data_IF_102731809941
#
_entry.id   IF_102731809941
#
_cell.length_a   1.000
_cell.length_b   1.000
_cell.length_c   1.000
_cell.angle_alpha   90.00
_cell.angle_beta   90.00
_cell.angle_gamma   90.00
#
_symmetry.space_group_name_H-M   'P 1'
#
loop_
_entity.id
_entity.type
_entity.pdbx_description
1 polymer ?
#
# COMPACT_ATOMS: atom_id res chain seq x y z
N UNK A 1 -56.35 32.52 41.69
CA UNK A 1 -55.70 32.55 42.39
C UNK A 1 -54.33 31.57 41.85
N UNK A 2 -54.01 31.84 41.16
CA UNK A 2 -52.39 31.04 40.57
C UNK A 2 -51.63 30.36 41.59
N UNK A 3 -51.14 29.43 41.82
CA UNK A 3 -50.13 28.87 42.33
C UNK A 3 -48.43 28.86 41.89
N UNK A 4 -47.72 30.00 42.49
CA UNK A 4 -46.57 30.03 41.94
C UNK A 4 -45.72 28.35 41.93
N UNK A 5 -45.59 27.65 40.72
CA UNK A 5 -44.03 27.02 41.09
C UNK A 5 -42.54 27.10 40.91
N UNK A 6 -42.38 27.40 42.32
CA UNK A 6 -40.67 28.11 42.23
C UNK A 6 -40.00 26.72 41.64
N UNK A 7 -38.96 26.86 40.25
CA UNK A 7 -38.31 26.47 39.47
C UNK A 7 -37.25 26.11 40.52
N UNK A 8 -36.32 24.58 41.05
CA UNK A 8 -35.45 24.45 41.89
C UNK A 8 -34.49 23.91 40.96
N UNK A 9 -33.35 24.69 40.58
CA UNK A 9 -32.13 24.26 39.98
C UNK A 9 -31.59 22.84 40.69
N UNK A 10 -31.28 21.60 40.00
CA UNK A 10 -30.75 20.65 40.01
C UNK A 10 -29.34 20.67 41.13
N UNK A 11 -28.99 20.09 42.52
CA UNK A 11 -27.80 20.50 43.34
C UNK A 11 -26.07 19.58 42.15
N UNK A 12 -25.55 20.71 41.90
CA UNK A 12 -24.35 19.95 41.16
C UNK A 12 -23.77 18.71 41.48
N UNK A 13 -22.95 18.17 41.00
CA UNK A 13 -22.72 16.86 41.42
C UNK A 13 -21.22 17.34 41.98
N UNK A 14 -20.87 16.39 42.86
CA UNK A 14 -19.63 16.22 43.89
C UNK A 14 -18.96 15.83 42.94
N UNK A 15 -17.65 16.50 42.89
CA UNK A 15 -16.15 15.79 42.35
C UNK A 15 -15.93 15.17 42.83
N UNK A 16 -15.09 13.86 42.52
CA UNK A 16 -13.54 13.85 43.64
C UNK A 16 -12.49 14.56 44.01
N UNK A 17 -11.99 14.28 44.76
CA UNK A 17 -10.57 14.96 45.06
C UNK A 17 -9.34 15.14 43.98
N UNK A 18 -8.10 15.87 44.13
CA UNK A 18 -6.86 15.56 43.17
C UNK A 18 -6.40 14.10 43.36
N UNK A 19 -6.44 13.25 44.60
CA UNK A 19 -6.17 12.15 45.03
C UNK A 19 -7.17 10.75 44.99
N UNK A 20 -8.16 11.36 45.06
CA UNK A 20 -9.45 10.03 45.32
C UNK A 20 -9.63 9.36 43.93
N UNK A 21 -9.57 8.19 43.68
CA UNK A 21 -9.92 7.30 42.45
C UNK A 21 -11.55 6.84 42.46
N UNK A 22 -12.54 7.12 41.59
CA UNK A 22 -13.98 7.13 42.00
C UNK A 22 -13.75 5.22 41.46
N UNK A 23 -14.19 4.83 42.89
CA UNK A 23 -14.13 3.07 42.68
C UNK A 23 -15.49 2.59 41.98
N UNK A 24 -16.70 3.18 42.08
CA UNK A 24 -17.63 2.96 40.78
C UNK A 24 -18.03 3.97 40.62
N UNK A 25 -18.37 3.50 38.57
CA UNK A 25 -19.12 4.19 37.82
C UNK A 25 -20.60 3.97 37.95
N UNK A 26 -21.48 4.57 37.71
CA UNK A 26 -22.89 4.99 37.96
C UNK A 26 -23.58 3.59 36.97
N UNK A 27 -23.47 2.25 37.28
CA UNK A 27 -24.43 1.44 36.10
C UNK A 27 -25.49 1.72 35.40
N UNK A 28 -26.36 3.10 35.80
CA UNK A 28 -27.39 3.55 35.38
C UNK A 28 -27.24 3.90 33.28
N UNK A 29 -28.26 3.31 33.00
CA UNK A 29 -28.29 3.05 31.13
C UNK A 29 -29.10 4.57 31.71
N UNK A 30 -29.01 5.39 30.45
CA UNK A 30 -29.56 6.95 30.21
C UNK A 30 -30.25 6.58 29.32
N UNK A 31 -31.65 6.74 30.17
CA UNK A 31 -33.15 6.28 29.33
C UNK A 31 -32.96 7.40 27.64
N UNK A 32 -33.31 6.39 26.90
CA UNK A 32 -33.21 6.50 25.27
C UNK A 32 -34.01 8.31 25.53
N UNK A 33 -35.41 8.28 26.42
CA UNK A 33 -35.79 9.27 25.92
C UNK A 33 -34.86 10.79 26.23
N UNK A 34 -33.96 10.53 26.99
CA UNK A 34 -32.84 11.90 27.41
C UNK A 34 -31.68 11.94 26.35
N UNK A 35 -31.57 10.91 25.45
CA UNK A 35 -30.88 10.78 24.71
C UNK A 35 -31.44 10.93 23.54
N UNK A 36 -32.49 11.35 23.65
CA UNK A 36 -33.49 12.00 22.38
C UNK A 36 -33.24 13.18 22.06
N UNK A 37 -33.31 13.73 23.37
CA UNK A 37 -33.35 15.43 23.64
C UNK A 37 -32.00 16.24 23.74
N UNK A 38 -30.76 15.01 23.57
CA UNK A 38 -29.02 16.04 23.55
C UNK A 38 -29.20 16.69 22.03
N UNK A 39 -29.83 17.66 21.74
CA UNK A 39 -29.37 17.93 20.21
C UNK A 39 -27.67 18.75 20.72
N UNK A 40 -27.20 17.94 20.00
CA UNK A 40 -25.45 17.77 19.38
C UNK A 40 -25.00 19.22 18.86
N UNK A 41 -25.92 19.40 18.11
CA UNK A 41 -25.47 20.69 17.21
C UNK A 41 -26.48 21.90 17.09
N UNK A 42 -26.44 22.31 18.37
CA UNK A 42 -27.49 23.58 18.53
C UNK A 42 -27.28 24.65 17.22
N UNK A 43 -25.71 24.87 16.77
CA UNK A 43 -26.09 26.12 15.66
C UNK A 43 -26.34 25.83 14.34
N UNK A 44 -26.91 24.85 13.76
CA UNK A 44 -26.78 24.02 12.91
C UNK A 44 -28.14 24.60 12.22
N UNK A 45 -29.08 25.16 13.03
CA UNK A 45 -30.37 25.67 12.54
C UNK A 45 -30.94 26.95 12.44
N UNK A 46 -29.91 27.98 12.30
CA UNK A 46 -29.68 29.31 12.09
C UNK A 46 -29.40 30.29 11.16
N UNK A 47 -29.87 29.83 9.81
CA UNK A 47 -30.40 30.90 9.03
C UNK A 47 -30.81 30.19 7.71
N UNK A 48 -31.96 29.85 7.95
CA UNK A 48 -32.80 29.70 6.61
C UNK A 48 -33.32 31.14 6.41
N UNK A 49 -33.04 32.15 5.11
CA UNK A 49 -33.08 33.24 4.39
C UNK A 49 -32.96 32.90 3.50
N UNK A 50 -33.64 33.00 2.37
CA UNK A 50 -33.66 32.64 0.95
C UNK A 50 -32.88 33.43 0.09
N UNK A 51 -32.33 33.50 -1.49
CA UNK A 51 -31.30 33.76 -1.91
C UNK A 51 -31.72 35.20 -3.08
N UNK A 52 -31.16 36.27 -2.54
CA UNK A 52 -31.46 37.21 -3.92
C UNK A 52 -29.63 37.82 -4.09
N UNK A 53 -29.65 38.76 -5.16
CA UNK A 53 -28.50 38.23 -5.84
C UNK A 53 -27.25 39.62 -5.75
N UNK A 54 -26.58 39.01 -6.50
CA UNK A 54 -25.34 40.07 -6.48
C UNK A 54 -25.17 41.59 -7.34
N UNK A 55 -24.61 42.46 -6.62
CA UNK A 55 -24.24 43.79 -7.25
C UNK A 55 -22.98 43.73 -7.32
N UNK A 56 -22.19 43.77 -8.70
CA UNK A 56 -21.22 44.38 -9.68
C UNK A 56 -20.67 45.92 -8.66
N UNK A 57 -19.63 45.99 -8.22
CA UNK A 57 -18.60 47.05 -8.51
C UNK A 57 -16.99 46.89 -8.64
N UNK A 58 -16.52 47.11 -9.81
CA UNK A 58 -15.26 47.29 -9.77
C UNK A 58 -14.52 48.20 -9.15
N UNK A 59 -12.82 48.00 -8.89
CA UNK A 59 -11.89 48.50 -8.85
C UNK A 59 -10.89 48.84 -8.21
N UNK A 60 -9.23 47.65 -8.71
CA UNK A 60 -8.24 48.53 -8.74
C UNK A 60 -7.41 48.38 -7.54
N UNK A 61 -6.01 48.07 -7.22
CA UNK A 61 -4.87 48.01 -7.45
C UNK A 61 -4.83 47.04 -5.61
N UNK A 62 -3.51 46.58 -5.71
CA UNK A 62 -1.67 46.74 -6.42
C UNK A 62 -1.08 45.13 -5.14
N UNK A 63 -0.73 44.76 -6.32
CA UNK A 63 0.37 43.84 -5.41
C UNK A 63 1.79 44.43 -4.53
N UNK A 64 2.66 44.35 -3.67
CA UNK A 64 3.96 44.46 -3.50
C UNK A 64 4.57 42.99 -3.08
N UNK A 65 5.27 42.58 -3.68
CA UNK A 65 6.38 41.92 -3.27
C UNK A 65 7.86 42.90 -3.77
N UNK A 66 9.30 42.55 -3.24
CA UNK A 66 9.86 42.19 -1.84
C UNK A 66 10.84 43.03 -1.56
N UNK A 67 11.93 42.59 -0.55
CA UNK A 67 13.03 43.25 -0.64
C UNK A 67 13.62 42.08 0.57
N UNK A 68 15.26 42.14 -0.48
CA UNK A 68 16.05 41.98 0.50
C UNK A 68 16.67 42.82 1.02
N UNK A 69 17.57 41.70 2.24
CA UNK A 69 19.33 41.90 2.64
C UNK A 69 19.62 40.60 3.47
N UNK A 70 20.90 40.51 2.87
CA UNK A 70 21.56 39.68 3.60
C UNK A 70 22.73 40.40 4.47
N UNK A 71 23.78 39.89 5.03
CA UNK A 71 25.36 40.17 4.73
C UNK A 71 26.06 39.26 5.55
N UNK A 72 27.21 38.70 5.04
CA UNK A 72 28.21 37.88 5.07
C UNK A 72 28.80 37.59 6.91
N UNK A 73 29.87 36.39 6.17
CA UNK A 73 30.91 36.42 7.15
C UNK A 73 31.75 36.81 8.13
N UNK A 74 32.51 36.10 9.21
CA UNK A 74 33.78 35.37 8.46
C UNK A 74 34.25 34.37 9.44
N UNK A 75 35.09 33.55 8.19
CA UNK A 75 35.65 32.27 8.36
C UNK A 75 36.35 31.98 9.86
N UNK A 76 36.63 31.21 10.37
CA UNK A 76 37.75 30.71 10.56
C UNK A 76 38.44 28.97 10.00
N UNK A 77 39.31 28.94 9.67
CA UNK A 77 40.19 27.47 9.17
C UNK A 77 40.70 26.70 10.41
N UNK A 78 40.80 25.62 10.72
CA UNK A 78 41.96 24.52 11.38
C UNK A 78 41.91 23.26 11.11
N UNK A 79 43.52 22.97 10.89
CA UNK A 79 43.46 21.43 10.50
C UNK A 79 43.50 20.56 11.54
N UNK A 80 43.32 19.48 11.63
CA UNK A 80 43.96 18.28 11.89
C UNK A 80 44.07 16.92 10.93
N UNK A 81 45.58 16.52 10.91
CA UNK A 81 45.78 15.02 10.80
C UNK A 81 45.56 14.08 12.08
N UNK A 82 45.10 12.75 11.48
CA UNK A 82 46.02 11.50 11.68
C UNK A 82 44.88 9.87 11.56
N UNK A 83 46.08 9.04 10.58
CA UNK A 83 45.84 7.98 10.41
C UNK A 83 45.86 6.87 11.07
N UNK A 84 45.52 5.53 10.91
CA UNK A 84 44.85 4.75 10.19
C UNK A 84 43.83 3.50 11.36
N UNK A 85 43.34 2.91 10.40
CA UNK A 85 43.04 1.09 10.73
C UNK A 85 41.76 0.79 11.37
N UNK A 86 41.33 0.31 10.65
CA UNK A 86 40.63 -1.41 10.95
C UNK A 86 39.52 -1.81 9.54
N UNK A 87 39.91 -2.95 9.16
CA UNK A 87 38.89 -3.69 8.66
C UNK A 87 38.18 -4.78 9.16
N UNK A 88 37.04 -4.95 9.43
CA UNK A 88 36.65 -6.16 9.90
C UNK A 88 35.38 -6.50 9.17
N UNK A 89 36.01 -7.89 8.66
CA UNK A 89 35.58 -8.76 7.57
C UNK A 89 34.07 -9.43 8.45
N UNK A 90 32.89 -9.56 8.05
CA UNK A 90 31.74 -10.56 8.79
C UNK A 90 31.24 -11.68 7.36
N UNK A 91 31.88 -12.93 7.89
CA UNK A 91 31.59 -13.96 7.10
C UNK A 91 30.50 -14.53 7.71
N UNK A 92 29.48 -14.92 6.84
CA UNK A 92 28.31 -15.31 6.81
C UNK A 92 28.58 -17.18 7.62
N UNK A 93 27.71 -17.51 8.43
CA UNK A 93 27.17 -18.49 8.59
C UNK A 93 25.64 -19.10 8.85
N UNK A 94 24.79 -18.92 7.85
CA UNK A 94 23.63 -19.86 8.19
C UNK A 94 23.39 -21.28 7.86
N UNK A 95 23.56 -22.23 9.25
CA UNK A 95 23.29 -23.27 9.46
C UNK A 95 21.92 -23.84 8.86
N UNK A 96 21.52 -24.79 7.74
CA UNK A 96 20.21 -25.20 7.48
C UNK A 96 20.40 -26.25 8.27
N UNK A 97 19.37 -26.72 9.17
CA UNK A 97 18.64 -28.04 9.11
C UNK A 97 17.29 -28.41 9.37
N UNK A 98 16.79 -29.07 8.63
CA UNK A 98 15.41 -30.23 8.19
C UNK A 98 14.20 -29.70 8.50
N UNK A 99 13.24 -29.83 7.24
CA UNK A 99 12.45 -30.74 7.37
C UNK A 99 12.06 -31.43 5.92
N UNK A 100 11.73 -32.95 5.80
CA UNK A 100 11.29 -33.93 4.89
C UNK A 100 9.86 -33.56 4.32
N UNK A 101 9.37 -34.00 3.21
CA UNK A 101 8.50 -34.44 2.57
C UNK A 101 9.01 -36.04 1.70
N UNK A 102 8.00 -36.53 1.23
CA UNK A 102 8.85 -37.97 0.77
C UNK A 102 8.15 -38.07 -0.58
N UNK A 103 9.36 -39.37 -1.19
CA UNK A 103 9.48 -39.68 -2.26
C UNK A 103 8.09 -40.26 -3.36
N UNK A 104 7.92 -40.39 -4.15
CA UNK A 104 7.32 -41.18 -5.28
C UNK A 104 7.89 -41.71 -6.65
N UNK A 105 8.54 -42.53 -6.93
CA UNK A 105 9.60 -42.90 -8.17
C UNK A 105 9.42 -43.40 -9.03
N UNK A 106 10.31 -42.76 -9.96
CA UNK A 106 10.63 -42.94 -11.37
C UNK A 106 11.68 -43.17 -11.79
N UNK A 107 12.10 -44.26 -11.42
CA UNK A 107 14.08 -45.11 -12.37
C UNK A 107 13.75 -44.63 -13.62
N UNK A 108 14.97 -44.13 -13.83
CA UNK A 108 15.65 -43.88 -14.53
C UNK A 108 17.11 -43.56 -14.78
N UNK A 109 18.25 -44.26 -15.08
CA UNK A 109 19.71 -44.95 -14.85
C UNK A 109 19.99 -43.35 -14.88
N UNK A 110 21.40 -43.25 -13.99
CA UNK A 110 22.17 -42.22 -13.81
C UNK A 110 23.11 -42.53 -14.61
N UNK A 111 23.51 -41.85 -16.08
CA UNK A 111 24.84 -42.00 -16.72
C UNK A 111 25.42 -40.39 -16.27
N UNK A 112 26.04 -40.25 -15.80
CA UNK A 112 26.99 -38.89 -15.59
C UNK A 112 27.01 -37.99 -16.53
N UNK A 113 26.50 -36.56 -16.70
CA UNK A 113 26.87 -35.49 -16.98
C UNK A 113 26.70 -34.30 -16.10
N UNK A 114 27.67 -33.51 -15.93
CA UNK A 114 27.78 -31.99 -15.30
C UNK A 114 26.80 -31.26 -16.54
N UNK A 115 25.97 -30.51 -16.05
CA UNK A 115 25.26 -29.99 -16.77
C UNK A 115 25.17 -28.53 -15.62
N UNK A 116 25.95 -27.37 -16.59
CA UNK A 116 25.96 -26.20 -15.59
C UNK A 116 24.33 -25.90 -15.97
N UNK A 117 23.99 -25.15 -14.71
CA UNK A 117 22.90 -24.87 -14.68
C UNK A 117 22.66 -23.45 -15.62
N UNK A 118 21.45 -24.02 -16.58
CA UNK A 118 21.77 -23.04 -18.26
C UNK A 118 20.51 -22.24 -17.22
N UNK A 119 20.99 -20.65 -17.29
CA UNK A 119 20.37 -19.72 -17.03
C UNK A 119 19.08 -19.67 -17.85
N UNK A 120 18.01 -19.77 -16.99
CA UNK A 120 16.40 -20.07 -18.17
C UNK A 120 16.27 -18.83 -18.26
N UNK A 121 16.40 -19.24 -19.81
CA UNK A 121 15.79 -18.21 -21.05
C UNK A 121 14.67 -18.07 -20.97
N UNK A 122 14.12 -16.93 -20.04
CA UNK A 122 13.06 -16.38 -19.86
C UNK A 122 12.09 -15.82 -20.80
N UNK A 123 12.84 -15.93 -22.11
CA UNK A 123 12.75 -15.57 -23.38
C UNK A 123 11.36 -16.60 -24.22
N UNK A 124 11.72 -17.89 -23.88
CA UNK A 124 10.49 -19.01 -23.96
C UNK A 124 9.19 -18.85 -23.01
N UNK A 125 9.35 -18.15 -22.10
CA UNK A 125 7.90 -17.90 -21.27
C UNK A 125 6.98 -16.43 -21.88
N UNK A 126 6.45 -17.07 -22.67
CA UNK A 126 5.55 -15.50 -23.04
C UNK A 126 4.85 -14.75 -21.96
N UNK A 127 4.90 -15.15 -21.09
CA UNK A 127 4.19 -14.23 -20.38
C UNK A 127 4.75 -14.15 -18.27
N UNK A 128 4.53 -13.52 -17.92
CA UNK A 128 5.15 -13.24 -16.24
C UNK A 128 3.93 -14.25 -15.61
N UNK A 129 2.52 -13.64 -15.81
CA UNK A 129 1.55 -13.90 -14.67
C UNK A 129 0.81 -14.68 -15.08
N UNK A 130 -0.10 -15.68 -14.91
CA UNK A 130 -1.56 -16.13 -15.10
C UNK A 130 -2.41 -15.30 -15.04
N UNK A 131 -3.40 -15.66 -16.06
CA UNK A 131 -4.33 -15.11 -16.32
C UNK A 131 -5.17 -15.14 -15.02
N UNK A 132 -6.41 -14.36 -14.69
CA UNK A 132 -6.65 -13.55 -13.41
C UNK A 132 -7.56 -15.06 -12.85
N UNK A 133 -8.82 -15.30 -13.48
CA UNK A 133 -9.31 -16.72 -12.95
C UNK A 133 -8.69 -17.95 -12.56
N UNK A 134 -7.23 -18.41 -13.64
CA UNK A 134 -6.58 -19.57 -13.06
C UNK A 134 -6.03 -19.03 -11.52
N UNK A 135 -4.96 -18.00 -11.75
CA UNK A 135 -4.43 -17.44 -10.67
C UNK A 135 -4.96 -17.34 -9.22
N UNK A 136 -6.19 -16.90 -9.15
CA UNK A 136 -7.34 -16.93 -7.98
C UNK A 136 -7.70 -18.05 -7.51
N UNK A 137 -8.30 -19.23 -8.78
CA UNK A 137 -8.82 -20.16 -8.58
C UNK A 137 -7.48 -21.17 -7.44
N UNK A 138 -6.28 -21.15 -7.95
CA UNK A 138 -5.01 -21.80 -7.47
C UNK A 138 -4.69 -20.79 -6.37
N UNK A 139 -4.74 -19.93 -6.15
CA UNK A 139 -4.56 -18.91 -5.03
C UNK A 139 -5.48 -18.89 -3.57
N UNK A 140 -7.07 -19.11 -4.15
CA UNK A 140 -8.07 -19.67 -2.99
C UNK A 140 -8.26 -20.69 -2.62
N UNK A 141 -7.68 -21.65 -3.24
CA UNK A 141 -7.42 -23.17 -2.89
C UNK A 141 -6.27 -23.12 -1.49
N UNK A 142 -5.20 -22.82 -2.78
CA UNK A 142 -3.95 -22.60 -1.26
C UNK A 142 -4.60 -21.97 -0.18
N UNK A 143 -5.02 -20.74 0.12
CA UNK A 143 -5.79 -19.96 1.30
C UNK A 143 -6.65 -20.47 1.69
N UNK A 144 -7.77 -21.88 1.37
CA UNK A 144 -8.58 -22.11 2.21
C UNK A 144 -7.99 -23.50 2.60
N UNK A 145 -6.82 -23.75 2.28
CA UNK A 145 -6.08 -25.12 2.80
C UNK A 145 -5.51 -25.02 4.21
N UNK A 146 -5.33 -23.79 4.51
CA UNK A 146 -4.13 -23.04 5.74
C UNK A 146 -5.11 -23.54 6.97
N UNK A 147 -4.58 -24.31 7.52
CA UNK A 147 -4.79 -24.84 9.07
C UNK A 147 -5.49 -23.35 9.63
N UNK A 148 -6.33 -23.89 10.63
CA UNK A 148 -6.94 -22.41 11.54
C UNK A 148 -5.68 -22.74 12.63
N UNK A 149 -4.96 -21.72 13.28
CA UNK A 149 -3.91 -21.10 13.58
C UNK A 149 -5.08 -20.26 14.87
N UNK A 150 -4.09 -20.20 16.17
CA UNK A 150 -5.23 -19.80 17.03
C UNK A 150 -5.35 -17.95 17.03
N UNK A 151 -6.81 -17.66 17.13
CA UNK A 151 -6.44 -16.26 17.29
C UNK A 151 -5.74 -15.27 17.91
N UNK A 152 -5.40 -14.03 17.38
CA UNK A 152 -4.36 -13.58 17.98
C UNK A 152 -5.56 -12.71 18.86
N UNK A 153 -4.72 -12.31 20.16
CA UNK A 153 -5.17 -11.23 21.22
C UNK A 153 -5.33 -9.79 20.87
N UNK A 154 -6.48 -9.20 21.66
CA UNK A 154 -6.20 -7.45 21.17
C UNK A 154 -4.78 -6.96 21.84
N UNK A 155 -3.93 -7.35 22.31
CA UNK A 155 -2.53 -6.82 22.97
C UNK A 155 -1.87 -7.33 21.38
N UNK A 156 -2.20 -8.38 20.80
CA UNK A 156 -1.27 -8.85 19.50
C UNK A 156 -1.61 -7.83 18.43
N UNK A 157 -2.93 -7.68 17.96
CA UNK A 157 -3.58 -6.77 17.38
C UNK A 157 -2.59 -5.33 16.92
N UNK A 158 -2.92 -4.71 18.21
CA UNK A 158 -2.08 -3.52 18.74
C UNK A 158 -0.95 -3.20 18.48
N UNK A 159 -0.07 -4.23 18.74
CA UNK A 159 1.59 -4.45 18.37
C UNK A 159 1.67 -4.49 16.67
N UNK A 160 0.85 -5.46 15.93
CA UNK A 160 0.97 -5.46 14.85
C UNK A 160 0.37 -3.95 14.15
N UNK A 161 -0.59 -3.59 14.61
CA UNK A 161 -0.99 -2.24 13.82
C UNK A 161 0.21 -1.17 14.17
N UNK A 162 0.57 -0.70 15.08
CA UNK A 162 1.45 -0.08 15.55
C UNK A 162 3.07 -0.49 14.38
N UNK A 163 3.64 -1.73 14.50
CA UNK A 163 4.56 -2.20 13.35
C UNK A 163 4.05 -1.84 12.28
N UNK A 164 2.66 -2.44 11.71
CA UNK A 164 2.43 -2.00 10.24
C UNK A 164 2.85 -0.61 9.97
N UNK A 165 2.02 0.55 10.78
CA UNK A 165 1.94 1.86 10.86
C UNK A 165 3.55 2.17 10.43
N UNK A 166 4.80 1.48 11.56
CA UNK A 166 5.78 2.06 11.69
C UNK A 166 6.92 2.06 10.41
N UNK A 167 6.58 0.41 9.84
CA UNK A 167 6.77 0.28 8.54
C UNK A 167 6.54 1.37 7.30
N UNK A 168 5.23 1.14 7.22
CA UNK A 168 4.73 2.32 6.26
C UNK A 168 5.27 3.86 6.62
N UNK A 169 5.61 3.98 7.63
CA UNK A 169 5.88 5.45 7.97
C UNK A 169 7.99 5.28 7.35
N UNK A 170 8.46 4.27 7.61
CA UNK A 170 9.84 4.04 7.27
C UNK A 170 9.91 4.13 5.49
N UNK A 171 8.84 3.40 5.11
CA UNK A 171 9.08 3.87 3.15
C UNK A 171 8.36 5.10 2.71
N UNK A 172 7.72 5.98 3.63
CA UNK A 172 6.95 7.13 3.33
C UNK A 172 8.52 8.32 3.37
N UNK A 173 9.24 7.92 4.49
CA UNK A 173 10.69 9.09 4.91
C UNK A 173 11.40 8.17 3.60
N UNK A 174 11.83 7.04 3.06
CA UNK A 174 12.51 7.14 1.93
C UNK A 174 12.20 7.31 0.84
N UNK A 175 10.83 7.76 0.38
CA UNK A 175 10.40 7.82 -0.63
C UNK A 175 10.51 10.25 -0.64
N UNK A 176 9.99 10.02 0.60
CA UNK A 176 10.25 12.01 0.52
C UNK A 176 11.84 11.97 0.67
N UNK A 177 12.43 11.50 0.80
CA UNK A 177 14.11 11.92 1.20
C UNK A 177 14.54 11.70 -0.51
N UNK A 178 13.77 10.62 -1.50
CA UNK A 178 14.53 10.54 -2.52
C UNK A 178 14.21 11.53 -3.65
N UNK A 179 13.14 12.72 -2.75
CA UNK A 179 12.62 13.30 -3.64
C UNK A 179 13.44 14.69 -3.79
N UNK A 180 13.91 14.95 -2.40
CA UNK A 180 15.41 15.84 -2.19
C UNK A 180 16.51 15.62 -2.56
N UNK A 181 16.62 14.72 -2.87
CA UNK A 181 18.01 14.26 -3.17
C UNK A 181 18.22 14.20 -4.88
N UNK A 182 19.27 15.01 -5.76
CA UNK A 182 19.59 14.72 -6.77
C UNK A 182 19.86 13.46 -7.70
N UNK A 183 20.14 12.79 -7.12
CA UNK A 183 20.66 10.86 -7.25
C UNK A 183 19.40 9.79 -6.83
N UNK A 184 18.84 9.33 -7.93
CA UNK A 184 17.79 8.77 -7.88
C UNK A 184 18.72 7.55 -6.96
N UNK A 185 18.61 7.57 -5.85
CA UNK A 185 18.99 6.27 -4.74
C UNK A 185 18.00 5.30 -4.36
N UNK A 186 16.34 5.67 -4.74
CA UNK A 186 15.40 4.86 -4.44
C UNK A 186 14.53 4.82 -5.58
N UNK A 187 14.70 3.70 -6.24
CA UNK A 187 13.89 3.28 -7.62
C UNK A 187 12.41 3.11 -7.08
N UNK A 188 11.47 3.43 -8.30
CA UNK A 188 10.37 2.23 -8.08
C UNK A 188 9.76 0.81 -7.59
N UNK A 189 10.89 -0.16 -8.27
CA UNK A 189 11.09 -1.17 -7.98
C UNK A 189 11.52 -1.36 -6.59
N UNK A 190 12.24 -0.89 -5.95
CA UNK A 190 12.91 -0.83 -4.44
C UNK A 190 11.27 -0.78 -3.94
N UNK A 191 10.78 0.49 -4.01
CA UNK A 191 9.47 0.71 -3.65
C UNK A 191 8.75 -0.39 -3.60
N UNK A 192 8.71 -0.38 -4.68
CA UNK A 192 6.92 -1.87 -4.35
C UNK A 192 7.48 -2.91 -3.86
N UNK A 193 8.94 -2.99 -3.68
CA UNK A 193 9.99 -4.48 -2.83
C UNK A 193 9.46 -4.39 -1.30
N UNK A 194 10.06 -3.32 -0.75
CA UNK A 194 9.37 -2.87 0.47
C UNK A 194 8.28 -2.68 0.31
N UNK A 195 7.11 -2.32 -0.15
CA UNK A 195 5.76 -2.18 0.04
C UNK A 195 5.20 -3.92 0.38
N UNK A 196 5.43 -4.67 -0.97
CA UNK A 196 5.72 -6.32 -0.77
C UNK A 196 5.99 -6.99 0.63
N UNK A 197 6.73 -6.28 1.01
CA UNK A 197 7.05 -7.19 2.53
C UNK A 197 6.04 -6.79 3.40
N UNK A 198 5.76 -5.05 3.84
CA UNK A 198 4.37 -4.79 4.42
C UNK A 198 3.36 -5.84 4.12
N UNK A 199 2.89 -5.76 2.93
CA UNK A 199 1.39 -6.64 1.73
C UNK A 199 1.83 -7.96 3.02
N UNK A 200 2.86 -8.66 2.71
CA UNK A 200 3.14 -10.02 3.17
C UNK A 200 2.62 -10.17 4.22
N UNK A 201 3.35 -9.27 5.72
CA UNK A 201 3.02 -9.59 6.75
C UNK A 201 1.66 -9.20 7.37
N UNK A 202 0.61 -8.35 6.10
CA UNK A 202 -0.41 -7.77 6.92
C UNK A 202 -1.43 -9.40 6.01
N UNK A 203 -0.96 -9.77 4.90
CA UNK A 203 -1.74 -11.32 4.44
C UNK A 203 -1.21 -12.05 5.49
N UNK A 204 -0.44 -12.81 6.15
CA UNK A 204 0.05 -13.31 7.18
C UNK A 204 -0.95 -13.18 8.16
N UNK A 205 -1.39 -11.93 8.85
CA UNK A 205 -2.49 -11.82 9.54
C UNK A 205 -3.72 -12.10 9.03
N UNK A 206 -4.22 -12.57 7.99
CA UNK A 206 -5.23 -12.76 7.29
C UNK A 206 -5.10 -14.37 7.26
N UNK A 207 -4.53 -15.08 6.67
CA UNK A 207 -4.47 -16.34 6.60
C UNK A 207 -4.31 -16.66 8.32
N UNK A 208 -4.03 -15.95 9.82
CA UNK A 208 -4.69 -16.39 10.71
C UNK A 208 -6.27 -16.98 10.63
N UNK A 209 -6.98 -16.27 9.70
CA UNK A 209 -8.25 -16.37 9.82
C UNK A 209 -9.52 -16.01 10.78
N UNK A 210 -8.63 -14.20 11.37
CA UNK A 210 -9.02 -14.17 12.42
C UNK A 210 -10.37 -12.98 11.84
N UNK A 211 -11.45 -12.53 12.45
CA UNK A 211 -12.05 -10.95 11.86
C UNK A 211 -10.98 -9.85 11.71
N UNK A 212 -11.51 -9.56 10.63
CA UNK A 212 -10.92 -8.49 9.87
C UNK A 212 -10.82 -7.43 11.13
N UNK A 213 -9.59 -6.99 11.48
CA UNK A 213 -8.99 -5.68 12.46
C UNK A 213 -8.66 -4.28 11.92
N UNK A 214 -8.82 -4.23 10.45
CA UNK A 214 -8.13 -2.64 9.81
C UNK A 214 -7.46 -3.46 8.79
N UNK A 215 -7.05 -4.70 8.44
CA UNK A 215 -6.33 -4.92 7.15
C UNK A 215 -6.99 -4.16 5.89
N UNK A 216 -7.99 -4.38 5.71
CA UNK A 216 -8.55 -3.91 4.73
C UNK A 216 -8.30 -2.79 4.27
N UNK A 217 -8.28 -1.95 5.27
CA UNK A 217 -8.11 -0.12 5.76
C UNK A 217 -6.62 -0.13 5.14
N UNK A 218 -5.45 -1.05 5.32
CA UNK A 218 -4.02 -0.91 4.88
C UNK A 218 -3.98 -1.43 3.85
N UNK A 219 -4.77 -1.96 3.04
CA UNK A 219 -4.52 -2.20 1.49
C UNK A 219 -5.14 -1.00 0.95
N UNK A 220 -5.92 -0.35 1.60
CA UNK A 220 -6.68 1.11 0.65
C UNK A 220 -5.51 2.01 0.77
N UNK A 221 -4.71 1.97 2.11
CA UNK A 221 -3.91 2.66 2.54
C UNK A 221 -2.93 3.20 1.37
N UNK A 222 -2.31 1.33 1.37
CA UNK A 222 -1.44 1.34 0.58
C UNK A 222 -1.19 1.66 -0.60
N UNK A 223 -2.44 1.76 -1.24
CA UNK A 223 -3.06 1.64 -2.60
C UNK A 223 -2.84 3.38 -3.14
N UNK A 224 -3.72 3.76 -2.23
CA UNK A 224 -3.80 5.04 -2.62
C UNK A 224 -2.49 5.92 -2.28
N UNK A 225 -1.31 5.72 -1.24
CA UNK A 225 0.12 5.91 -1.03
C UNK A 225 0.77 5.10 -2.07
N UNK A 226 0.75 4.19 -2.75
CA UNK A 226 1.10 4.12 -4.12
C UNK A 226 0.53 4.56 -5.73
N UNK A 227 -0.43 5.20 -5.23
CA UNK A 227 -1.19 6.30 -6.41
C UNK A 227 -0.06 7.46 -6.42
N UNK A 228 0.02 8.23 -5.67
CA UNK A 228 1.06 9.14 -5.21
C UNK A 228 2.41 9.22 -5.64
N UNK A 229 2.96 7.79 -4.95
CA UNK A 229 4.06 7.63 -5.43
C UNK A 229 4.36 7.54 -6.73
N UNK A 230 3.90 6.37 -7.39
CA UNK A 230 3.75 6.36 -8.92
C UNK A 230 4.04 7.60 -9.43
N UNK A 231 2.79 8.48 -9.38
CA UNK A 231 2.92 10.14 -10.02
C UNK A 231 4.31 10.51 -9.90
N UNK A 232 5.35 10.59 -8.98
CA UNK A 232 6.17 11.22 -9.06
C UNK A 232 7.61 10.52 -9.70
N UNK A 233 7.01 9.06 -9.94
CA UNK A 233 8.33 8.65 -10.70
C UNK A 233 8.22 8.72 -11.97
N UNK A 234 9.31 9.26 -12.58
CA UNK A 234 9.49 8.89 -14.24
C UNK A 234 9.49 7.92 -15.11
N UNK A 235 10.60 6.98 -14.66
CA UNK A 235 10.81 5.37 -14.91
C UNK A 235 10.41 4.53 -14.11
N UNK A 236 9.57 3.83 -14.07
CA UNK A 236 8.61 2.76 -13.29
C UNK A 236 9.90 1.19 -13.45
N UNK A 237 10.71 1.20 -14.19
CA UNK A 237 11.76 -0.08 -14.18
C UNK A 237 12.90 0.57 -14.41
N UNK A 238 13.59 1.71 -14.07
CA UNK A 238 15.32 2.21 -14.39
C UNK A 238 15.10 2.46 -15.71
N UNK A 239 14.20 2.00 -17.33
CA UNK A 239 14.94 1.81 -18.09
C UNK A 239 15.48 2.61 -18.67
N UNK A 240 16.84 1.96 -19.57
CA UNK A 240 17.76 2.96 -20.22
C UNK A 240 17.30 2.60 -21.97
N UNK A 241 17.15 4.11 -22.29
CA UNK A 241 16.93 4.70 -23.71
C UNK A 241 18.35 4.38 -24.42
N UNK A 242 19.05 3.93 -25.45
CA UNK A 242 19.97 3.98 -26.46
C UNK A 242 18.76 4.17 -28.01
N UNK A 243 19.53 5.04 -28.73
CA UNK A 243 19.07 5.54 -29.98
C UNK A 243 19.05 4.52 -30.90
N UNK A 244 19.11 3.25 -30.31
CA UNK A 244 18.41 1.81 -31.23
C UNK A 244 17.83 0.50 -30.58
N UNK A 245 17.74 0.87 -28.85
CA UNK A 245 17.04 0.09 -28.04
C UNK A 245 17.09 0.23 -26.98
N UNK A 246 16.47 -0.36 -26.40
CA UNK A 246 15.30 -0.22 -25.02
C UNK A 246 16.03 -1.14 -23.93
N UNK A 247 16.80 -1.00 -23.10
CA UNK A 247 17.29 -1.86 -21.81
C UNK A 247 16.34 -1.70 -20.79
N UNK A 248 15.51 -3.22 -20.51
CA UNK A 248 14.72 -3.04 -19.08
C UNK A 248 15.32 -4.26 -18.49
N UNK A 249 15.50 -4.82 -17.64
CA UNK A 249 15.95 -5.75 -16.37
C UNK A 249 14.58 -6.62 -16.56
N UNK A 250 14.02 -7.73 -17.08
CA UNK A 250 12.90 -8.79 -16.91
C UNK A 250 13.10 -8.85 -15.64
N UNK A 251 14.10 -8.85 -14.57
CA UNK A 251 13.71 -9.08 -13.38
C UNK A 251 13.13 -7.95 -12.35
N UNK A 252 12.98 -6.38 -12.81
CA UNK A 252 12.19 -5.54 -12.89
C UNK A 252 10.66 -5.53 -13.22
N UNK A 253 10.57 -6.44 -14.42
CA UNK A 253 9.31 -6.45 -14.96
C UNK A 253 8.77 -7.41 -14.32
N UNK A 254 8.98 -8.43 -13.84
CA UNK A 254 8.40 -10.11 -13.10
C UNK A 254 8.15 -9.49 -12.07
N UNK A 255 9.16 -8.18 -11.27
CA UNK A 255 8.90 -7.87 -10.00
C UNK A 255 7.08 -7.01 -9.79
N UNK A 256 6.85 -6.09 -10.63
CA UNK A 256 5.79 -5.36 -10.74
C UNK A 256 5.00 -6.01 -11.03
N UNK A 257 4.98 -6.80 -12.36
CA UNK A 257 3.97 -7.62 -12.70
C UNK A 257 2.86 -8.71 -11.86
N UNK A 258 4.25 -9.35 -10.89
CA UNK A 258 3.61 -10.23 -9.63
C UNK A 258 3.23 -9.05 -8.68
N UNK A 259 4.16 -8.34 -8.60
CA UNK A 259 3.27 -7.40 -7.41
C UNK A 259 1.89 -7.27 -7.71
N UNK A 260 1.11 -6.38 -7.98
CA UNK A 260 0.07 -6.08 -9.31
C UNK A 260 -0.76 -7.46 -8.92
N UNK A 261 -0.82 -8.30 -9.30
CA UNK A 261 -1.50 -9.86 -9.65
C UNK A 261 -1.49 -9.99 -8.08
N UNK A 262 -0.18 -10.24 -7.60
CA UNK A 262 -0.82 -10.37 -6.23
C UNK A 262 -1.85 -10.01 -5.16
N UNK A 263 -1.50 -8.51 -5.50
CA UNK A 263 -2.19 -7.42 -4.50
C UNK A 263 -3.78 -7.84 -5.07
N UNK A 264 -4.26 -7.82 -6.52
CA UNK A 264 -5.24 -8.50 -7.05
C UNK A 264 -6.17 -9.96 -6.16
N UNK A 265 -5.31 -10.77 -6.10
CA UNK A 265 -5.47 -12.34 -5.99
C UNK A 265 -5.90 -11.90 -4.05
N UNK A 266 -5.27 -10.93 -3.23
CA UNK A 266 -5.20 -10.63 -1.70
C UNK A 266 -6.51 -9.90 -1.74
N UNK A 267 -6.67 -9.12 -2.77
CA UNK A 267 -7.61 -8.29 -2.45
C UNK A 267 -9.27 -9.21 -3.02
N UNK A 268 -8.93 -9.57 -3.74
CA UNK A 268 -10.02 -10.84 -3.99
C UNK A 268 -10.69 -11.36 -3.35
N UNK A 269 -9.78 -11.80 -2.50
CA UNK A 269 -10.04 -12.99 -1.02
C UNK A 269 -10.75 -11.94 -0.09
N UNK A 270 -10.69 -11.12 -0.11
CA UNK A 270 -11.11 -10.16 1.02
C UNK A 270 -12.49 -9.34 0.84
N UNK A 271 -12.49 -9.50 -1.01
CA UNK A 271 -13.83 -8.93 -1.71
C UNK A 271 -15.07 -10.19 -0.97
N UNK A 272 -14.53 -11.08 -1.68
CA UNK A 272 -15.25 -12.23 -1.68
C UNK A 272 -15.80 -12.93 -0.49
N UNK A 273 -14.90 -12.48 0.84
CA UNK A 273 -15.15 -13.02 2.29
C UNK A 273 -14.52 -14.09 2.67
N UNK A 274 -13.97 -14.64 3.49
CA UNK A 274 -13.70 -15.80 4.52
C UNK A 274 -14.54 -16.47 5.63
N UNK A 275 -14.37 -17.55 6.11
CA UNK A 275 -14.75 -17.75 7.53
C UNK A 275 -13.68 -17.61 8.23
N UNK A 276 -14.46 -17.28 9.13
CA UNK A 276 -13.62 -16.67 11.01
C UNK A 276 -13.41 -18.23 11.45
N UNK A 277 -12.44 -18.43 12.35
CA UNK A 277 -11.99 -19.61 13.48
C UNK A 277 -12.85 -19.47 14.30
N UNK A 278 -13.36 -18.55 14.97
CA UNK A 278 -13.69 -17.91 16.49
C UNK A 278 -15.32 -18.17 16.41
N UNK A 279 -16.51 -17.49 15.30
CA UNK A 279 -17.79 -17.60 15.47
C UNK A 279 -18.23 -18.30 13.65
N UNK A 280 -17.11 -18.89 13.46
CA UNK A 280 -17.86 -19.20 11.83
C UNK A 280 -18.55 -18.33 10.99
N UNK A 281 -18.25 -17.16 11.08
CA UNK A 281 -19.26 -15.75 10.78
C UNK A 281 -18.27 -15.71 9.20
N UNK A 282 -18.30 -14.91 8.40
CA UNK A 282 -17.90 -14.58 6.86
C UNK A 282 -17.78 -13.41 7.28
N UNK A 283 -15.98 -12.92 7.53
CA UNK A 283 -15.58 -11.64 7.24
C UNK A 283 -15.60 -11.57 6.08
N UNK A 284 -15.72 -9.94 5.40
CA UNK A 284 -15.32 -9.05 4.19
C UNK A 284 -15.03 -8.34 4.43
N UNK A 285 -14.73 -7.47 3.28
CA UNK A 285 -14.97 -5.98 3.09
C UNK A 285 -16.35 -5.67 2.95
N UNK A 286 -16.14 -4.30 3.97
CA UNK A 286 -17.45 -3.51 4.06
C UNK A 286 -17.67 -2.71 2.93
N UNK A 287 -18.59 -2.37 2.17
CA UNK A 287 -19.25 -1.91 1.56
C UNK A 287 -18.95 -0.19 0.94
N UNK A 288 -18.47 0.31 2.10
CA UNK A 288 -17.77 1.75 2.42
C UNK A 288 -16.18 1.36 2.08
N UNK A 289 -15.51 0.33 2.41
CA UNK A 289 -14.05 -0.24 2.27
C UNK A 289 -13.97 -0.50 0.54
N UNK A 290 -15.03 -0.93 0.16
CA UNK A 290 -15.08 -0.81 -1.28
C UNK A 290 -15.40 0.27 -2.26
N UNK A 291 -16.26 0.81 -1.60
CA UNK A 291 -16.76 2.54 -2.49
C UNK A 291 -15.12 3.47 -2.35
N UNK A 292 -14.18 3.25 -1.41
CA UNK A 292 -13.00 3.52 -1.48
C UNK A 292 -11.57 2.86 -2.40
N UNK A 293 -12.20 1.49 -2.22
CA UNK A 293 -10.71 0.66 -3.06
C UNK A 293 -10.85 1.02 -5.01
N UNK A 294 -12.26 1.24 -5.06
CA UNK A 294 -12.40 0.85 -6.21
C UNK A 294 -11.69 2.21 -6.95
N UNK A 295 -12.43 3.47 -6.57
CA UNK A 295 -11.90 4.51 -7.00
C UNK A 295 -10.23 4.74 -7.38
N UNK A 296 -9.34 4.34 -6.15
CA UNK A 296 -8.14 4.20 -6.01
C UNK A 296 -7.51 3.21 -7.10
N UNK A 297 -8.05 2.50 -7.27
CA UNK A 297 -7.48 0.83 -7.92
C UNK A 297 -7.70 1.27 -9.77
N UNK A 298 -8.59 1.80 -9.68
CA UNK A 298 -9.09 2.48 -11.17
C UNK A 298 -7.91 3.76 -11.64
N UNK A 299 -7.76 4.23 -10.80
CA UNK A 299 -6.92 5.58 -10.81
C UNK A 299 -5.66 5.53 -11.12
N UNK A 300 -5.21 4.49 -10.04
CA UNK A 300 -3.57 3.99 -9.97
C UNK A 300 -3.02 3.43 -11.30
N UNK A 301 -4.33 2.11 -11.95
CA UNK A 301 -4.10 1.44 -13.52
C UNK A 301 -4.54 2.59 -14.29
N UNK A 302 -5.24 3.14 -14.75
CA UNK A 302 -4.92 4.34 -15.57
C UNK A 302 -3.37 4.96 -15.54
N UNK A 303 -3.22 5.50 -14.26
CA UNK A 303 -1.39 6.40 -14.05
C UNK A 303 -0.58 4.86 -14.66
N UNK A 304 -0.79 3.65 -14.71
CA UNK A 304 0.26 3.15 -14.70
C UNK A 304 0.31 3.18 -16.26
N UNK A 305 -0.66 2.99 -16.97
CA UNK A 305 -0.85 3.07 -18.51
C UNK A 305 -0.33 3.89 -18.77
N UNK A 306 -0.47 5.35 -18.51
CA UNK A 306 0.33 6.67 -18.87
C UNK A 306 2.01 6.78 -18.55
N UNK A 307 2.24 6.07 -17.16
CA UNK A 307 3.60 5.69 -17.39
C UNK A 307 4.33 5.15 -18.15
N UNK A 308 3.37 3.62 -18.80
CA UNK A 308 4.38 3.02 -19.71
C UNK A 308 4.03 3.12 -20.93
N UNK A 309 2.99 4.13 -21.39
CA UNK A 309 2.82 4.29 -22.85
C UNK A 309 4.35 5.08 -23.80
N UNK A 310 5.15 6.10 -22.52
CA UNK A 310 6.38 6.03 -23.22
C UNK A 310 7.19 5.12 -23.77
N UNK A 311 7.52 4.14 -22.81
CA UNK A 311 8.54 3.28 -23.32
C UNK A 311 7.34 2.14 -24.78
N UNK A 312 6.31 2.11 -25.03
CA UNK A 312 5.62 1.21 -25.53
C UNK A 312 5.82 2.23 -27.21
N UNK A 313 5.87 3.90 -27.02
CA UNK A 313 5.95 4.05 -28.20
C UNK A 313 7.40 3.74 -28.75
N UNK A 314 8.39 3.51 -27.69
CA UNK A 314 9.53 3.64 -28.08
C UNK A 314 10.02 2.07 -28.44
N UNK A 315 9.49 1.14 -27.73
CA UNK A 315 9.88 -0.56 -28.45
C UNK A 315 8.84 0.20 -29.59
N UNK A 316 7.94 0.58 -30.11
CA UNK A 316 7.35 0.00 -31.06
C UNK A 316 8.02 0.85 -32.20
N UNK A 317 8.59 2.20 -32.18
CA UNK A 317 9.63 2.75 -32.99
C UNK A 317 11.25 2.15 -33.54
N UNK A 318 11.59 1.18 -32.33
CA UNK A 318 12.71 0.51 -32.52
C UNK A 318 12.39 -0.49 -33.20
N UNK A 319 11.23 -1.37 -33.81
CA UNK A 319 10.62 -2.37 -34.71
C UNK A 319 11.77 -2.31 -35.65
N UNK A 320 12.15 -0.85 -36.51
CA UNK A 320 13.07 -0.95 -37.61
C UNK A 320 14.19 -1.19 -37.66
N UNK A 321 15.13 -1.28 -36.19
CA UNK A 321 16.41 -1.93 -36.37
C UNK A 321 16.73 -3.54 -35.97
N UNK A 322 18.14 -3.43 -36.08
CA UNK A 322 18.97 -5.04 -36.14
C UNK A 322 18.24 -6.23 -35.18
N UNK A 323 17.38 -5.27 -33.94
CA UNK A 323 17.29 -5.79 -32.82
C UNK A 323 16.06 -6.43 -33.04
N UNK A 324 15.33 -6.29 -34.13
CA UNK A 324 13.90 -6.74 -34.13
C UNK A 324 13.08 -7.15 -33.30
N UNK A 325 13.49 -8.87 -33.12
CA UNK A 325 12.82 -9.78 -32.65
C UNK A 325 12.78 -9.72 -30.78
N UNK A 326 14.13 -9.17 -30.43
CA UNK A 326 13.96 -8.89 -28.72
C UNK A 326 13.06 -7.84 -28.47
N UNK A 327 13.04 -6.82 -28.89
CA UNK A 327 11.71 -5.30 -29.03
C UNK A 327 10.47 -5.95 -29.19
N UNK A 328 10.33 -6.83 -30.19
CA UNK A 328 8.58 -7.00 -30.81
C UNK A 328 8.58 -8.48 -29.13
N UNK A 329 9.35 -9.25 -28.97
CA UNK A 329 8.94 -10.02 -27.71
C UNK A 329 8.91 -9.14 -26.61
N UNK A 330 9.86 -8.25 -26.21
CA UNK A 330 9.16 -7.25 -25.11
C UNK A 330 8.04 -6.64 -25.00
N UNK A 331 7.79 -6.16 -26.13
CA UNK A 331 6.83 -5.41 -26.74
C UNK A 331 4.90 -6.22 -26.69
N UNK A 332 5.33 -7.80 -26.94
CA UNK A 332 4.22 -8.35 -26.94
C UNK A 332 3.94 -8.63 -25.66
N UNK A 333 5.15 -9.21 -24.64
CA UNK A 333 5.00 -9.43 -23.38
C UNK A 333 4.21 -8.00 -22.71
N UNK A 334 4.82 -6.84 -23.05
CA UNK A 334 4.12 -5.92 -22.25
C UNK A 334 3.03 -5.81 -22.45
N UNK A 335 2.23 -5.68 -23.78
CA UNK A 335 0.63 -5.80 -24.14
C UNK A 335 -0.41 -6.71 -23.33
N UNK A 336 0.26 -8.00 -23.41
CA UNK A 336 -0.25 -9.09 -22.71
C UNK A 336 -0.12 -8.92 -20.88
N UNK A 337 0.59 -7.97 -20.44
CA UNK A 337 0.65 -8.18 -19.16
C UNK A 337 -0.19 -6.89 -18.80
N UNK A 338 0.12 -5.59 -19.62
CA UNK A 338 -0.86 -4.90 -19.34
C UNK A 338 -2.38 -5.31 -19.53
N UNK A 339 -2.36 -5.86 -20.53
CA UNK A 339 -3.97 -6.13 -20.30
C UNK A 339 -4.63 -6.99 -19.24
N UNK A 340 -3.53 -8.09 -18.78
CA UNK A 340 -3.76 -8.24 -17.60
C UNK A 340 -4.16 -7.64 -15.84
N UNK A 341 -3.21 -6.29 -15.78
CA UNK A 341 -2.93 -5.55 -14.98
C UNK A 341 -4.76 -4.97 -14.92
N UNK A 342 -5.63 -4.96 -15.75
CA UNK A 342 -6.81 -4.60 -15.67
C UNK A 342 -8.02 -5.75 -15.17
N UNK A 343 -7.73 -7.04 -14.84
CA UNK A 343 -8.07 -8.08 -14.51
C UNK A 343 -8.48 -8.35 -13.19
N UNK A 344 -9.69 -9.26 -12.46
CA UNK A 344 -9.34 -8.90 -10.63
C UNK A 344 -10.37 -7.84 -10.33
N UNK A 345 -9.58 -7.02 -9.64
CA UNK A 345 -10.44 -6.11 -9.14
C UNK A 345 -11.03 -5.32 -9.62
N UNK A 346 -10.71 -4.90 -10.86
CA UNK A 346 -11.12 -3.75 -11.60
C UNK A 346 -12.56 -4.51 -12.06
N UNK A 347 -12.54 -5.76 -12.49
CA UNK A 347 -13.92 -6.14 -13.50
C UNK A 347 -14.97 -6.64 -12.29
N UNK A 348 -14.41 -7.07 -11.11
CA UNK A 348 -15.27 -7.07 -9.94
C UNK A 348 -15.97 -5.62 -9.68
N UNK A 349 -15.49 -4.58 -9.86
CA UNK A 349 -16.32 -3.21 -9.61
C UNK A 349 -17.43 -2.73 -10.41
N UNK A 350 -17.38 -3.83 -11.72
CA UNK A 350 -18.76 -3.18 -12.22
C UNK A 350 -20.14 -4.19 -12.44
#
# INVERSE_FOLDING_TARGET
>A
METSSTSSTPPTPVHPGPNEEVRNLPDEIIPQSTLADLDLNPDLYGDSHTPTPIPETSKLFQAPRPNTVSPSHPRHSQHHEVSPAEQLHFQQQYNHENSRIPHVPSSTSIEDSETDMEEVDLYKFQQITLPFDEAFQLFKLDFESIEYQQAISHQQQSKFVNYIDDQLLQIQRKFIKSQSEENKTYSFVQLIQDLSEVINIIWVSICQKNALFGQMDYYIKILGDLEDYLEHYHDIFDQQFTPYNVKISISKLVAFFKFFQKLDLQLSVLIDGFTTNSTNQITKASNTELIRLYPIVSRLRILIISKVEDLRIKLNNNMTSTNRQDSQNLLNLFELEISRLFEGVLERSS
#
